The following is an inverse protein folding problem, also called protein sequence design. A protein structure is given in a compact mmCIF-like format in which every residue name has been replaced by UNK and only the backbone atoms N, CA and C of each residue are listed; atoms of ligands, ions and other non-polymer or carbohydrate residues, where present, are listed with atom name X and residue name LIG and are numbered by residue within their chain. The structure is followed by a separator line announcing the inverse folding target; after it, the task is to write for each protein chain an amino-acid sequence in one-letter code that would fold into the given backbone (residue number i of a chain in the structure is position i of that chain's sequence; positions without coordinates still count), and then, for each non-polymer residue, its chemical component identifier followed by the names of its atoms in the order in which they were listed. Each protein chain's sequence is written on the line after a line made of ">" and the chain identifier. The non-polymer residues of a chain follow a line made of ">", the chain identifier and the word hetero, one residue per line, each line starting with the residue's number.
data_IF_563402989002
#
_entry.id   IF_563402989002
#
_cell.length_a   1.000
_cell.length_b   1.000
_cell.length_c   1.000
_cell.angle_alpha   90.00
_cell.angle_beta   90.00
_cell.angle_gamma   90.00
#
_symmetry.space_group_name_H-M   'P 1'
#
loop_
_entity.id
_entity.type
_entity.pdbx_description
1 polymer ?
#
# COMPACT_ATOMS: atom_id res chain seq x y z
N UNK A 1 5.48 -18.70 15.42
CA UNK A 1 4.20 -18.24 14.57
C UNK A 1 3.71 -19.10 13.93
N UNK A 2 2.27 -19.85 14.24
CA UNK A 2 1.61 -20.84 13.81
C UNK A 2 1.20 -21.07 12.37
N UNK A 3 0.54 -19.89 11.54
CA UNK A 3 -0.27 -19.43 10.85
C UNK A 3 0.44 -19.70 9.39
N UNK A 4 1.35 -19.11 9.21
CA UNK A 4 2.27 -19.68 8.08
C UNK A 4 2.36 -20.81 7.63
N UNK A 5 2.68 -21.59 8.97
CA UNK A 5 3.37 -23.22 9.32
C UNK A 5 1.56 -23.77 8.75
N UNK A 6 0.70 -23.30 8.96
CA UNK A 6 -0.69 -24.13 8.48
C UNK A 6 -0.88 -23.78 7.25
N UNK A 7 -0.56 -22.44 6.74
CA UNK A 7 -0.28 -22.97 4.93
C UNK A 7 0.21 -23.60 4.47
N UNK A 8 1.86 -23.87 5.30
CA UNK A 8 2.78 -25.17 4.33
C UNK A 8 1.74 -26.72 4.57
N UNK A 9 1.17 -26.65 5.94
CA UNK A 9 0.65 -28.06 6.42
C UNK A 9 -0.48 -28.18 5.32
N UNK A 10 -1.46 -27.07 4.80
CA UNK A 10 -2.50 -27.21 4.48
C UNK A 10 -2.16 -27.83 2.84
N UNK A 11 -1.41 -27.42 2.36
CA UNK A 11 -0.90 -27.61 1.03
C UNK A 11 -0.13 -29.11 0.74
N UNK A 12 0.75 -29.66 1.73
CA UNK A 12 0.82 -31.08 2.06
C UNK A 12 -0.43 -31.95 2.18
N UNK A 13 -1.27 -31.23 2.78
CA UNK A 13 -2.66 -32.12 3.21
C UNK A 13 -3.14 -32.27 1.51
N UNK A 14 -3.42 -31.41 1.28
CA UNK A 14 -4.58 -31.63 0.01
C UNK A 14 -3.19 -32.21 -1.12
N UNK A 15 -1.91 -32.47 -1.15
CA UNK A 15 -1.32 -33.67 -2.11
C UNK A 15 -1.53 -35.04 -1.59
N UNK A 16 -1.22 -35.01 0.08
CA UNK A 16 -1.89 -36.30 0.42
C UNK A 16 -3.41 -36.85 0.48
N UNK A 17 -3.89 -35.65 -0.01
CA UNK A 17 -5.85 -36.02 0.26
C UNK A 17 -6.14 -37.34 -0.45
N UNK A 18 -5.69 -38.28 -1.84
CA UNK A 18 -6.03 -39.18 -2.22
C UNK A 18 -5.78 -40.09 -1.19
N UNK A 19 -4.32 -40.32 -0.25
CA UNK A 19 -4.19 -41.26 0.61
C UNK A 19 -4.83 -41.36 1.80
N UNK A 20 -5.40 -40.00 2.52
CA UNK A 20 -5.65 -39.72 3.87
C UNK A 20 -6.81 -38.11 3.80
N UNK A 21 -7.94 -38.39 2.95
CA UNK A 21 -8.94 -37.73 3.11
C UNK A 21 -9.38 -36.89 4.25
N UNK A 22 -8.85 -37.11 5.69
CA UNK A 22 -9.40 -36.16 6.84
C UNK A 22 -8.02 -36.00 7.58
N UNK A 23 -8.64 -34.74 8.50
CA UNK A 23 -6.99 -34.70 9.30
C UNK A 23 -7.79 -35.00 11.19
N UNK A 24 -6.98 -35.40 11.57
CA UNK A 24 -7.07 -35.64 12.86
C UNK A 24 -6.14 -34.62 14.03
N UNK A 25 -7.20 -34.18 14.87
CA UNK A 25 -6.57 -32.81 15.79
C UNK A 25 -5.51 -33.64 16.62
N UNK A 26 -4.60 -32.95 16.59
CA UNK A 26 -4.07 -33.71 18.01
C UNK A 26 -3.68 -33.09 19.69
N UNK A 27 -3.15 -33.75 20.32
CA UNK A 27 -3.18 -32.91 21.76
C UNK A 27 -1.63 -31.84 21.76
N UNK A 28 -2.23 -30.69 22.28
CA UNK A 28 -1.28 -29.97 22.24
C UNK A 28 -0.18 -30.20 23.41
N UNK A 29 1.22 -29.82 23.01
CA UNK A 29 2.13 -29.68 23.45
C UNK A 29 2.61 -28.70 24.47
N UNK A 30 1.29 -28.12 25.14
CA UNK A 30 1.66 -27.00 26.06
C UNK A 30 1.23 -27.59 27.78
N UNK A 31 2.07 -27.46 28.43
CA UNK A 31 2.12 -27.61 30.08
C UNK A 31 1.06 -27.65 30.61
N UNK A 32 -0.09 -26.42 30.24
CA UNK A 32 -1.07 -25.92 30.19
C UNK A 32 -2.02 -25.70 28.95
N UNK A 33 -2.58 -26.86 28.90
CA UNK A 33 -3.75 -26.97 27.57
C UNK A 33 -4.91 -26.25 27.96
N UNK A 34 -5.53 -25.39 27.07
CA UNK A 34 -6.87 -24.59 27.22
C UNK A 34 -7.56 -25.72 27.49
N UNK A 35 -8.69 -25.84 27.87
CA UNK A 35 -9.59 -27.25 28.54
C UNK A 35 -10.66 -26.99 27.12
N UNK A 36 -11.18 -26.08 26.60
CA UNK A 36 -11.88 -25.65 25.41
C UNK A 36 -11.29 -26.63 24.38
N UNK A 37 -9.78 -26.64 24.12
CA UNK A 37 -8.96 -27.02 22.96
C UNK A 37 -9.11 -28.60 23.29
N UNK A 38 -8.87 -29.03 24.07
CA UNK A 38 -9.15 -30.10 24.70
C UNK A 38 -10.19 -31.24 24.20
N UNK A 39 -11.46 -30.73 23.76
CA UNK A 39 -12.16 -30.76 22.90
C UNK A 39 -12.17 -31.64 22.36
N UNK A 40 -11.03 -31.20 21.24
CA UNK A 40 -10.94 -31.78 19.64
C UNK A 40 -9.99 -32.78 19.80
N UNK A 41 -9.23 -32.78 20.36
CA UNK A 41 -8.13 -34.13 20.49
C UNK A 41 -8.22 -35.44 20.41
N UNK A 42 -8.39 -36.03 19.30
CA UNK A 42 -8.65 -37.51 18.56
C UNK A 42 -9.68 -37.36 17.81
N UNK A 43 -10.71 -36.34 17.80
CA UNK A 43 -11.36 -36.40 16.34
C UNK A 43 -10.98 -35.71 15.05
N UNK A 44 -11.66 -36.61 14.20
CA UNK A 44 -11.28 -36.40 13.20
C UNK A 44 -12.53 -35.81 12.28
N UNK A 45 -12.10 -34.93 11.35
CA UNK A 45 -12.58 -34.62 10.23
C UNK A 45 -12.90 -34.56 9.09
N UNK A 46 -13.58 -34.53 7.65
CA UNK A 46 -13.06 -34.74 6.98
C UNK A 46 -12.17 -33.40 6.17
N UNK A 47 -11.49 -33.78 5.34
CA UNK A 47 -10.64 -32.48 4.50
C UNK A 47 -11.80 -30.81 4.34
N UNK A 48 -12.67 -31.36 3.42
CA UNK A 48 -13.43 -30.50 2.81
C UNK A 48 -14.64 -30.06 3.80
N UNK A 49 -14.93 -30.40 5.21
CA UNK A 49 -15.20 -30.08 6.40
C UNK A 49 -15.47 -28.49 6.23
N UNK A 50 -16.62 -27.68 6.83
CA UNK A 50 -16.57 -26.96 6.63
C UNK A 50 -15.88 -25.56 8.20
N UNK A 51 -16.13 -26.92 9.25
CA UNK A 51 -15.06 -26.52 10.63
C UNK A 51 -13.33 -26.07 10.22
N UNK A 52 -13.03 -26.88 9.15
CA UNK A 52 -11.65 -25.79 9.01
C UNK A 52 -11.57 -24.49 8.20
N UNK A 53 -12.69 -24.12 8.15
CA UNK A 53 -12.38 -22.50 7.11
C UNK A 53 -12.66 -21.90 8.68
N UNK A 54 -12.62 -22.26 9.98
CA UNK A 54 -12.34 -21.18 11.25
C UNK A 54 -12.12 -21.73 12.17
N UNK A 55 -11.58 -23.05 12.11
CA UNK A 55 -11.02 -23.78 12.68
C UNK A 55 -10.28 -24.48 12.94
N UNK A 56 -8.43 -24.16 13.37
CA UNK A 56 -7.09 -24.64 13.01
C UNK A 56 -6.00 -24.40 13.93
N UNK A 57 -5.31 -24.79 14.10
CA UNK A 57 -3.95 -24.98 14.70
C UNK A 57 -3.75 -23.47 14.66
N UNK A 58 -3.77 -22.56 15.86
CA UNK A 58 -3.41 -21.10 15.21
C UNK A 58 -4.64 -20.04 15.14
N UNK A 59 -5.86 -20.47 15.27
CA UNK A 59 -6.97 -19.76 15.33
C UNK A 59 -7.11 -18.82 16.59
N UNK A 60 -6.61 -19.26 17.78
CA UNK A 60 -6.46 -18.85 18.82
C UNK A 60 -4.57 -18.02 19.63
N UNK A 61 -4.59 -17.20 19.89
CA UNK A 61 -3.41 -16.84 20.24
C UNK A 61 -2.81 -17.62 21.33
N UNK A 62 -1.32 -17.59 21.32
CA UNK A 62 -0.49 -18.38 21.86
C UNK A 62 -0.96 -19.89 21.75
N UNK A 63 -1.83 -20.52 20.55
CA UNK A 63 -2.02 -21.64 20.20
C UNK A 63 -0.60 -22.67 19.63
N UNK A 64 -0.54 -23.71 20.70
CA UNK A 64 0.30 -24.97 20.59
C UNK A 64 -0.44 -26.45 20.02
N UNK A 65 -1.55 -26.35 19.69
CA UNK A 65 -2.15 -27.61 19.71
C UNK A 65 -1.43 -27.80 17.89
N UNK A 66 -1.75 -29.56 17.68
CA UNK A 66 -0.94 -29.39 15.89
C UNK A 66 -2.27 -30.21 15.29
N UNK A 67 -2.01 -30.90 14.51
CA UNK A 67 -3.01 -31.86 13.46
C UNK A 67 -2.34 -33.01 12.56
N UNK A 68 -2.56 -33.73 12.03
CA UNK A 68 -2.29 -34.71 10.86
C UNK A 68 -3.26 -35.16 9.91
N UNK A 69 -2.54 -35.46 8.76
CA UNK A 69 -3.80 -36.30 7.73
C UNK A 69 -3.73 -38.07 9.03
N UNK A 70 -5.14 -38.45 7.80
CA UNK A 70 -5.23 -39.72 8.31
C UNK A 70 -6.45 -40.14 7.27
N UNK A 71 -6.53 -41.10 7.70
CA UNK A 71 -7.72 -42.20 6.47
C UNK A 71 -9.04 -42.93 7.57
N UNK A 72 -8.20 -42.75 8.86
CA UNK A 72 -9.68 -43.10 9.67
C UNK A 72 -11.05 -42.12 9.44
N UNK A 73 -11.87 -42.54 9.37
CA UNK A 73 -13.59 -42.60 9.33
C UNK A 73 -13.80 -40.60 10.51
N UNK A 74 -14.14 -39.96 9.94
CA UNK A 74 -14.78 -39.17 10.47
C UNK A 74 -15.51 -39.25 11.73
N UNK A 75 -15.29 -38.34 12.91
CA UNK A 75 -15.78 -38.40 14.29
C UNK A 75 -16.90 -37.69 14.15
N UNK A 76 -18.28 -38.41 15.14
CA UNK A 76 -19.45 -37.49 15.23
C UNK A 76 -18.79 -36.24 15.70
N UNK A 77 -19.08 -35.41 15.33
CA UNK A 77 -18.52 -33.53 15.89
C UNK A 77 -19.45 -32.69 16.06
N UNK A 78 -20.90 -33.01 15.82
CA UNK A 78 -22.22 -33.00 16.13
C UNK A 78 -22.44 -31.83 17.49
N UNK A 79 -22.10 -32.39 18.44
CA UNK A 79 -21.87 -31.74 19.67
C UNK A 79 -21.07 -30.49 20.14
N UNK A 80 -20.15 -30.60 19.28
CA UNK A 80 -18.43 -29.64 19.87
C UNK A 80 -18.85 -27.97 19.43
N UNK A 81 -18.24 -27.74 20.46
CA UNK A 81 -18.26 -26.37 20.89
C UNK A 81 -17.08 -25.72 19.97
N UNK A 82 -17.39 -24.93 18.81
CA UNK A 82 -16.34 -24.14 18.17
C UNK A 82 -15.75 -23.12 19.07
N UNK A 83 -14.23 -23.45 18.97
CA UNK A 83 -13.84 -21.87 19.69
C UNK A 83 -13.92 -21.08 18.48
N UNK A 84 -14.22 -20.21 19.30
CA UNK A 84 -13.73 -18.44 18.80
C UNK A 84 -12.10 -18.24 18.38
N UNK A 85 -12.29 -17.63 17.26
CA UNK A 85 -10.98 -17.02 17.11
C UNK A 85 -10.68 -16.07 17.52
N UNK A 86 -9.17 -15.62 18.07
CA UNK A 86 -8.68 -14.04 18.86
C UNK A 86 -8.93 -13.24 17.68
N UNK A 87 -9.31 -12.28 18.11
CA UNK A 87 -9.69 -10.80 16.85
C UNK A 87 -8.27 -10.77 16.21
N UNK A 88 -7.95 -11.13 15.00
CA UNK A 88 -7.09 -11.01 13.98
C UNK A 88 -6.87 -12.62 13.78
N UNK A 89 -7.23 -13.47 14.22
CA UNK A 89 -6.43 -14.90 13.98
C UNK A 89 -7.64 -15.78 12.81
N UNK A 90 -8.79 -15.12 12.39
CA UNK A 90 -9.87 -15.48 12.31
C UNK A 90 -9.63 -15.96 10.71
N UNK A 91 -10.15 -16.96 10.18
CA UNK A 91 -10.10 -17.32 9.26
C UNK A 91 -9.08 -18.21 8.59
N UNK A 92 -9.17 -19.75 8.12
CA UNK A 92 -7.85 -20.35 7.72
C UNK A 92 -7.53 -19.58 6.70
N UNK A 93 -5.74 -19.27 6.98
CA UNK A 93 -4.81 -18.52 6.30
C UNK A 93 -4.52 -19.43 5.14
N UNK A 94 -4.65 -20.34 5.26
CA UNK A 94 -4.65 -21.39 3.56
C UNK A 94 -5.32 -20.34 2.41
N UNK A 95 -6.35 -20.42 2.99
CA UNK A 95 -7.77 -20.14 1.84
C UNK A 95 -8.22 -18.46 1.71
N UNK A 96 -7.91 -17.46 3.00
CA UNK A 96 -7.81 -16.10 3.36
C UNK A 96 -6.72 -15.60 2.82
N UNK A 97 -5.48 -16.46 2.54
CA UNK A 97 -4.06 -15.41 2.28
C UNK A 97 -3.71 -14.34 3.13
N UNK A 98 -4.50 -14.35 4.35
CA UNK A 98 -4.05 -13.68 5.31
C UNK A 98 -3.46 -14.14 6.69
N UNK A 99 -2.22 -14.30 7.26
CA UNK A 99 -1.91 -13.86 8.30
C UNK A 99 -2.20 -13.40 9.29
N UNK A 100 -2.71 -11.77 9.73
CA UNK A 100 -3.55 -11.43 10.27
C UNK A 100 -4.34 -10.50 9.91
N UNK A 101 -5.54 -10.48 10.38
CA UNK A 101 -6.88 -9.84 10.04
C UNK A 101 -6.90 -7.99 10.28
N UNK A 102 -7.61 -7.11 9.89
CA UNK A 102 -7.66 -5.73 9.86
C UNK A 102 -8.23 -6.03 11.81
N UNK A 103 -9.07 -6.91 11.86
CA UNK A 103 -9.90 -7.08 13.19
C UNK A 103 -8.43 -6.68 14.60
N UNK A 104 -7.32 -7.75 13.84
CA UNK A 104 -6.31 -7.31 15.22
C UNK A 104 -5.73 -6.29 15.74
N UNK A 105 -5.63 -6.17 17.05
CA UNK A 105 -5.88 -4.35 18.10
C UNK A 105 -4.86 -4.18 17.66
N UNK A 106 -3.54 -4.64 16.74
CA UNK A 106 -2.84 -3.40 16.31
C UNK A 106 -3.14 -2.73 15.21
N UNK A 107 -4.34 -3.14 14.38
CA UNK A 107 -5.35 -2.60 13.68
C UNK A 107 -6.42 -1.86 13.88
N UNK A 108 -7.18 -2.58 14.78
CA UNK A 108 -8.24 -1.90 15.40
C UNK A 108 -8.46 -0.64 16.39
N UNK A 109 -7.37 -0.91 17.16
CA UNK A 109 -7.28 -0.32 18.72
C UNK A 109 -6.23 1.08 18.66
N UNK A 110 -5.65 1.16 17.40
CA UNK A 110 -5.05 2.41 17.44
C UNK A 110 -5.25 3.44 15.90
N UNK A 111 -4.81 4.66 16.47
CA UNK A 111 -4.38 5.29 14.60
C UNK A 111 -4.30 4.98 13.68
N UNK A 112 -4.92 5.57 12.65
CA UNK A 112 -4.96 4.74 10.99
C UNK A 112 -3.45 5.15 10.50
N UNK A 113 -3.14 5.54 10.97
CA UNK A 113 -1.32 6.05 10.45
C UNK A 113 -0.06 5.04 10.98
N UNK A 114 -0.57 4.62 12.03
CA UNK A 114 0.08 4.23 12.77
C UNK A 114 1.04 2.92 12.47
N UNK A 115 -0.14 1.78 11.83
CA UNK A 115 0.19 0.45 11.08
C UNK A 115 1.56 0.99 10.15
N UNK A 116 1.29 2.47 9.26
CA UNK A 116 1.87 2.58 8.33
C UNK A 116 3.34 2.95 8.44
N UNK A 117 3.62 2.99 9.84
CA UNK A 117 5.14 3.56 10.37
C UNK A 117 5.79 2.37 10.22
N UNK A 118 5.43 1.31 10.23
CA UNK A 118 6.67 -0.21 9.98
C UNK A 118 7.61 -0.06 8.89
N UNK A 119 6.46 -0.13 7.46
CA UNK A 119 6.79 0.34 6.21
C UNK A 119 8.21 1.52 6.13
N UNK A 120 7.47 2.70 7.06
CA UNK A 120 8.47 3.81 7.05
C UNK A 120 9.96 4.30 7.19
N UNK A 121 9.90 3.05 8.35
CA UNK A 121 11.07 3.04 9.04
C UNK A 121 12.07 1.60 8.29
N UNK A 122 11.84 1.37 7.75
CA UNK A 122 12.36 0.34 6.80
C UNK A 122 13.78 1.36 5.77
N UNK A 123 14.59 0.56 5.58
CA UNK A 123 15.54 1.16 4.44
C UNK A 123 15.19 1.04 3.06
N UNK A 124 15.61 2.01 2.08
CA UNK A 124 14.52 2.45 0.77
C UNK A 124 14.66 1.20 0.26
N UNK A 125 15.53 -0.06 0.13
CA UNK A 125 15.71 -0.97 -0.14
C UNK A 125 14.30 -2.03 -0.04
N UNK A 126 13.64 -1.85 1.24
CA UNK A 126 13.10 -2.91 1.52
C UNK A 126 11.37 -2.14 1.45
N UNK A 127 11.49 -0.77 1.64
CA UNK A 127 10.28 -0.10 1.97
C UNK A 127 9.63 0.45 0.02
N UNK A 128 10.64 0.03 -0.76
CA UNK A 128 10.04 0.49 -2.68
C UNK A 128 10.15 -0.71 -3.01
N UNK A 129 8.94 -0.98 -4.00
CA UNK A 129 9.37 -1.92 -4.90
C UNK A 129 9.28 -1.84 -6.36
N UNK A 130 10.58 -1.89 -6.60
CA UNK A 130 10.19 -2.04 -8.13
C UNK A 130 9.60 -2.30 -9.20
N UNK A 131 9.26 -1.57 -10.12
CA UNK A 131 8.37 -1.84 -10.80
C UNK A 131 8.67 -1.21 -12.19
N UNK A 132 7.66 -1.97 -13.56
CA UNK A 132 8.11 -1.59 -14.94
C UNK A 132 6.49 -1.89 -15.64
N UNK A 133 5.91 -0.40 -15.55
CA UNK A 133 5.13 -0.17 -16.35
C UNK A 133 5.40 -0.21 -17.58
N UNK A 134 4.85 -0.90 -19.24
CA UNK A 134 4.88 -0.58 -19.93
C UNK A 134 6.32 0.17 -19.98
N UNK A 135 7.30 -0.24 -19.68
CA UNK A 135 8.64 -0.46 -20.32
C UNK A 135 9.47 1.08 -19.39
N UNK A 136 8.46 1.80 -18.75
CA UNK A 136 8.91 2.35 -18.06
C UNK A 136 9.38 2.12 -16.52
N UNK A 137 10.51 2.11 -15.82
CA UNK A 137 11.35 1.98 -14.57
C UNK A 137 10.54 2.80 -13.47
N UNK A 138 10.30 2.54 -12.41
CA UNK A 138 10.10 3.45 -11.55
C UNK A 138 10.07 2.54 -10.14
N UNK A 139 10.17 2.97 -8.83
CA UNK A 139 9.87 2.31 -7.84
C UNK A 139 8.47 2.90 -7.14
N UNK A 140 8.25 1.85 -6.68
CA UNK A 140 6.91 2.50 -5.63
C UNK A 140 6.96 2.36 -4.37
N UNK A 141 7.18 3.06 -2.97
CA UNK A 141 7.14 2.80 -1.94
C UNK A 141 5.64 1.90 -1.22
N UNK A 142 5.88 1.47 -0.74
CA UNK A 142 4.96 -0.11 -0.26
C UNK A 142 3.75 0.55 0.47
N UNK A 143 3.48 1.72 1.32
CA UNK A 143 2.88 2.47 1.31
C UNK A 143 1.95 3.50 0.40
N UNK A 144 2.36 3.37 -1.22
CA UNK A 144 2.12 4.54 -1.74
C UNK A 144 0.79 3.38 -3.07
N UNK A 145 1.29 1.96 -2.89
CA UNK A 145 1.10 1.31 -3.99
C UNK A 145 -0.63 1.25 -4.35
N UNK A 146 -1.50 1.55 -3.51
CA UNK A 146 -2.58 1.99 -3.82
C UNK A 146 -3.34 2.76 -4.43
N UNK A 147 -2.30 3.83 -4.30
CA UNK A 147 -2.51 5.44 -4.89
C UNK A 147 -2.11 5.13 -5.98
N UNK A 148 -0.72 4.53 -6.32
CA UNK A 148 -0.45 4.18 -7.71
C UNK A 148 -0.92 4.00 -8.33
N UNK A 149 -1.52 2.33 -8.04
CA UNK A 149 -1.99 1.83 -9.27
C UNK A 149 -3.60 2.40 -9.55
N UNK A 150 -4.35 3.38 -8.25
CA UNK A 150 -5.71 4.02 -8.98
C UNK A 150 -5.50 5.15 -9.28
N UNK A 151 -4.31 6.09 -9.60
CA UNK A 151 -4.33 7.47 -9.56
C UNK A 151 -2.78 7.76 -10.27
N UNK A 152 -1.76 7.15 -9.78
CA UNK A 152 -0.21 8.06 -10.26
C UNK A 152 0.24 7.60 -11.34
N UNK A 153 -0.45 5.75 -11.77
CA UNK A 153 -0.14 5.50 -12.76
C UNK A 153 -0.07 6.21 -14.00
N UNK A 154 -1.12 6.39 -14.23
CA UNK A 154 -1.84 7.26 -15.38
C UNK A 154 -0.56 8.37 -16.07
N UNK A 155 0.09 8.92 -14.95
CA UNK A 155 0.92 10.03 -15.40
C UNK A 155 2.39 9.60 -15.41
N UNK A 156 2.66 7.95 -15.46
CA UNK A 156 3.80 7.49 -15.86
C UNK A 156 4.66 7.98 -17.36
N UNK A 157 3.49 8.03 -18.85
CA UNK A 157 3.89 8.80 -19.55
C UNK A 157 4.45 9.86 -19.86
N UNK A 158 3.47 10.82 -19.06
CA UNK A 158 3.99 12.43 -19.23
C UNK A 158 5.16 12.46 -18.30
N UNK A 159 5.78 11.84 -16.86
CA UNK A 159 7.30 11.98 -16.26
C UNK A 159 8.12 11.57 -17.34
N UNK A 160 8.06 10.39 -18.24
CA UNK A 160 8.89 9.87 -18.82
C UNK A 160 9.23 10.74 -20.05
N UNK A 161 8.03 11.29 -21.18
CA UNK A 161 7.99 12.17 -21.93
C UNK A 161 8.78 13.66 -21.28
N UNK A 162 8.51 13.87 -20.19
CA UNK A 162 9.15 14.73 -19.62
C UNK A 162 11.08 14.37 -19.31
N UNK A 163 11.55 13.86 -19.57
CA UNK A 163 12.86 13.36 -19.05
C UNK A 163 13.24 12.68 -17.92
N UNK A 164 11.84 12.66 -16.84
CA UNK A 164 12.61 11.76 -15.69
C UNK A 164 12.89 10.42 -15.93
N UNK A 165 13.80 10.47 -15.21
CA UNK A 165 14.83 8.57 -15.40
C UNK A 165 14.74 7.74 -13.85
N UNK A 166 14.67 8.82 -12.58
CA UNK A 166 15.00 8.37 -11.54
C UNK A 166 13.45 8.42 -10.68
N UNK A 167 12.93 7.71 -11.32
CA UNK A 167 11.02 8.08 -10.93
C UNK A 167 10.65 6.90 -8.90
N UNK A 168 10.65 7.75 -8.04
CA UNK A 168 10.14 7.44 -7.33
C UNK A 168 8.63 8.07 -6.39
N UNK A 169 7.63 7.17 -6.45
CA UNK A 169 6.16 7.44 -5.92
C UNK A 169 6.37 7.24 -4.46
N UNK A 170 6.09 8.40 -3.64
CA UNK A 170 6.05 8.64 -2.04
C UNK A 170 4.96 8.19 -1.07
N UNK A 171 5.40 8.05 -0.28
CA UNK A 171 4.18 7.54 0.53
C UNK A 171 3.84 8.78 1.22
N UNK A 172 2.29 8.68 1.78
CA UNK A 172 1.50 9.47 2.32
C UNK A 172 2.38 9.76 3.79
N UNK A 173 2.57 10.55 4.51
CA UNK A 173 3.01 10.57 5.94
C UNK A 173 2.51 11.61 6.81
N UNK A 174 1.62 11.19 8.05
CA UNK A 174 1.04 12.01 8.88
C UNK A 174 1.94 13.40 9.86
N UNK A 175 1.59 14.18 9.87
CA UNK A 175 2.82 15.64 10.28
C UNK A 175 3.01 15.31 11.17
N UNK A 176 2.73 14.86 12.62
CA UNK A 176 3.05 14.41 13.72
C UNK A 176 4.28 13.76 13.20
N UNK A 177 4.61 13.35 12.85
CA UNK A 177 5.83 12.33 12.17
C UNK A 177 6.94 13.01 11.47
N UNK A 178 7.40 13.96 12.42
CA UNK A 178 8.37 14.73 11.53
C UNK A 178 9.39 14.41 11.09
N UNK A 179 10.49 13.51 11.65
CA UNK A 179 11.73 12.77 11.54
C UNK A 179 11.56 11.75 10.20
N UNK A 180 10.22 11.01 9.92
CA UNK A 180 9.75 10.41 8.63
C UNK A 180 9.63 11.82 7.37
N UNK A 181 8.74 12.40 7.76
CA UNK A 181 8.98 13.65 6.62
C UNK A 181 9.94 13.86 6.70
N UNK A 182 11.28 14.41 7.16
CA UNK A 182 12.67 15.32 6.95
C UNK A 182 13.06 13.42 6.30
N UNK A 183 13.08 12.69 6.20
CA UNK A 183 13.75 11.78 5.63
C UNK A 183 13.10 11.83 3.86
N UNK A 184 11.44 11.42 3.81
CA UNK A 184 11.13 11.18 2.71
C UNK A 184 10.75 12.84 1.74
N UNK A 185 10.88 14.26 2.60
CA UNK A 185 10.57 15.01 1.62
C UNK A 185 10.98 15.85 2.27
N UNK A 186 12.47 16.13 2.40
CA UNK A 186 13.49 16.73 2.86
C UNK A 186 13.37 18.34 2.91
N UNK A 187 13.62 19.35 2.91
CA UNK A 187 12.87 20.76 2.46
C UNK A 187 11.44 20.91 2.81
N UNK A 188 10.80 19.88 2.49
CA UNK A 188 9.19 20.38 2.60
C UNK A 188 8.88 19.62 3.67
N UNK A 189 9.36 19.46 4.79
CA UNK A 189 9.01 18.26 5.85
C UNK A 189 7.95 18.90 6.74
N UNK A 190 7.85 20.01 6.49
CA UNK A 190 6.62 20.72 7.48
C UNK A 190 5.57 20.89 6.23
N UNK A 191 5.57 21.12 5.66
CA UNK A 191 4.28 21.36 4.59
C UNK A 191 3.27 20.26 5.21
N UNK A 192 2.39 20.81 5.06
CA UNK A 192 0.97 20.00 5.70
C UNK A 192 0.41 18.66 4.78
N UNK A 193 0.73 18.77 3.89
CA UNK A 193 0.79 17.31 2.62
C UNK A 193 2.18 17.09 1.87
N UNK A 194 1.58 15.64 1.49
CA UNK A 194 3.12 15.33 0.99
C UNK A 194 3.20 15.31 -0.31
N UNK A 195 4.50 15.23 -1.45
CA UNK A 195 4.58 15.30 -2.54
C UNK A 195 3.96 13.95 -3.25
N UNK A 196 3.85 13.81 -3.96
CA UNK A 196 3.36 12.58 -4.54
C UNK A 196 4.50 11.57 -5.39
N UNK A 197 5.92 12.73 -6.26
CA UNK A 197 6.54 11.92 -6.54
C UNK A 197 7.95 12.48 -5.94
N UNK A 198 9.24 11.67 -6.25
CA UNK A 198 10.06 12.54 -6.30
C UNK A 198 11.21 11.80 -7.69
N UNK A 199 11.65 13.03 -8.11
CA UNK A 199 12.03 12.13 -9.38
C UNK A 199 13.86 13.12 -9.51
N UNK A 200 14.48 12.42 -9.97
CA UNK A 200 15.72 13.27 -10.01
C UNK A 200 16.39 14.35 -9.29
N UNK A 201 15.92 14.16 -8.00
CA UNK A 201 16.21 14.98 -6.62
C UNK A 201 14.78 16.04 -6.40
N UNK A 202 14.19 16.36 -7.22
CA UNK A 202 13.22 16.74 -7.50
C UNK A 202 11.68 16.41 -7.03
N UNK A 203 10.99 17.53 -6.05
CA UNK A 203 9.78 16.82 -5.61
C UNK A 203 8.72 17.11 -7.15
N UNK A 204 8.17 16.63 -7.35
CA UNK A 204 6.78 16.33 -8.04
C UNK A 204 5.60 15.84 -7.64
N UNK A 205 4.96 17.03 -7.65
CA UNK A 205 2.79 16.95 -7.77
C UNK A 205 2.33 16.69 -8.95
N UNK A 206 1.55 15.62 -8.72
CA UNK A 206 0.58 15.17 -9.59
C UNK A 206 -0.56 15.81 -9.60
N UNK A 207 -1.57 16.36 -10.54
CA UNK A 207 -3.19 16.73 -10.18
C UNK A 207 -3.56 16.91 -11.61
N UNK A 208 -4.70 16.41 -11.46
CA UNK A 208 -5.84 16.47 -12.52
C UNK A 208 -6.54 17.42 -12.76
N UNK A 209 -7.22 18.72 -13.78
CA UNK A 209 -7.89 19.32 -13.87
C UNK A 209 -8.96 19.01 -14.63
N UNK A 210 -9.97 18.66 -14.00
CA UNK A 210 -11.26 18.32 -14.58
C UNK A 210 -11.87 19.30 -15.69
N UNK A 211 -12.61 19.07 -16.64
CA UNK A 211 -13.16 19.87 -17.51
C UNK A 211 -14.40 20.70 -17.21
N UNK A 212 -14.29 21.82 -16.96
CA UNK A 212 -15.85 22.84 -16.75
C UNK A 212 -15.24 23.86 -16.89
N UNK A 213 -16.42 24.61 -16.17
CA UNK A 213 -16.61 26.15 -16.28
C UNK A 213 -15.29 26.94 -15.98
N UNK A 214 -14.47 26.09 -14.80
CA UNK A 214 -13.57 27.05 -13.61
C UNK A 214 -11.84 26.08 -13.56
N UNK A 215 -12.04 25.15 -15.10
CA UNK A 215 -11.22 24.66 -15.26
C UNK A 215 -9.54 25.53 -15.05
N UNK A 216 -9.66 26.99 -15.10
CA UNK A 216 -8.33 27.51 -15.72
C UNK A 216 -7.94 28.03 -14.09
N UNK A 217 -9.02 27.96 -13.33
CA UNK A 217 -9.14 28.61 -12.16
C UNK A 217 -8.10 26.79 -10.64
N UNK A 218 -8.96 26.28 -11.01
CA UNK A 218 -8.53 25.13 -10.59
C UNK A 218 -7.23 25.09 -10.69
N UNK A 219 -6.71 24.93 -12.27
CA UNK A 219 -5.45 24.60 -12.54
C UNK A 219 -4.68 25.80 -11.98
N UNK A 220 -5.01 26.98 -11.58
CA UNK A 220 -3.73 27.94 -10.94
C UNK A 220 -4.26 27.63 -9.57
N UNK A 221 -5.15 27.42 -8.67
CA UNK A 221 -5.53 26.58 -7.26
C UNK A 221 -4.35 25.73 -6.94
N UNK A 222 -4.68 24.53 -8.21
CA UNK A 222 -3.43 23.35 -7.90
C UNK A 222 -2.13 23.57 -7.91
N UNK A 223 -1.53 24.32 -8.99
CA UNK A 223 -0.37 25.09 -8.39
C UNK A 223 0.33 25.60 -7.65
N UNK A 224 -0.57 26.70 -7.18
CA UNK A 224 -0.60 26.74 -5.55
C UNK A 224 -0.14 26.06 -4.43
N UNK A 225 -1.33 25.16 -4.33
CA UNK A 225 -0.83 23.98 -4.00
C UNK A 225 0.31 22.67 -3.84
N UNK A 226 0.57 22.68 -5.15
CA UNK A 226 1.47 22.49 -5.22
C UNK A 226 3.22 22.56 -4.68
N UNK A 227 3.14 23.85 -5.25
CA UNK A 227 4.28 25.03 -4.50
C UNK A 227 4.50 25.08 -3.26
N UNK A 228 3.38 24.48 -2.21
CA UNK A 228 3.98 24.05 -0.99
C UNK A 228 4.55 23.12 -0.49
N UNK A 229 4.75 21.93 -1.44
CA UNK A 229 5.19 20.66 -1.06
C UNK A 229 5.97 20.26 -2.23
N UNK A 230 5.60 20.75 -3.22
CA UNK A 230 7.39 19.92 -4.82
C UNK A 230 7.59 21.44 -5.62
N UNK A 231 8.43 20.59 -6.19
CA UNK A 231 9.79 21.87 -6.84
C UNK A 231 9.21 21.45 -8.53
N UNK A 232 8.19 20.75 -8.80
CA UNK A 232 8.01 20.76 -10.00
C UNK A 232 5.70 20.33 -10.09
N UNK A 233 5.12 21.05 -10.91
CA UNK A 233 3.98 20.28 -10.74
C UNK A 233 3.46 19.96 -12.49
N UNK A 234 2.95 18.70 -12.08
CA UNK A 234 2.46 17.85 -13.74
C UNK A 234 1.16 18.23 -13.92
N UNK A 235 0.16 18.34 -14.35
CA UNK A 235 -1.25 18.92 -14.34
C UNK A 235 -2.09 18.20 -15.84
N UNK A 236 -2.44 16.67 -16.00
CA UNK A 236 -3.17 16.51 -16.55
C UNK A 236 -4.56 17.10 -16.74
N UNK A 237 -5.34 18.27 -17.94
CA UNK A 237 -5.58 18.71 -18.37
C UNK A 237 -6.83 18.69 -19.54
N UNK A 238 -7.82 17.98 -18.67
CA UNK A 238 -9.38 17.14 -19.58
C UNK A 238 -9.66 18.09 -20.59
N UNK A 239 -9.45 19.33 -20.82
CA UNK A 239 -9.89 20.65 -21.49
C UNK A 239 -8.97 20.93 -21.91
N UNK A 240 -8.84 21.02 -24.19
CA UNK A 240 -8.00 21.73 -24.40
C UNK A 240 -7.81 23.49 -24.03
N UNK A 241 -6.45 23.79 -24.34
CA UNK A 241 -6.18 25.47 -24.01
C UNK A 241 -4.86 25.28 -25.09
N UNK A 242 -4.84 26.58 -25.46
CA UNK A 242 -3.93 27.42 -26.43
C UNK A 242 -2.80 27.65 -25.80
N UNK A 243 -1.49 27.25 -26.32
CA UNK A 243 -0.23 26.81 -25.97
C UNK A 243 0.35 28.17 -25.17
N UNK A 244 0.04 29.18 -25.39
CA UNK A 244 0.44 30.85 -25.62
C UNK A 244 -0.51 30.96 -24.15
N UNK A 245 -1.70 30.52 -23.88
CA UNK A 245 -2.43 30.66 -22.68
C UNK A 245 -2.02 29.86 -21.54
N UNK A 246 -1.50 28.64 -21.40
CA UNK A 246 -1.00 27.79 -20.85
C UNK A 246 0.75 28.44 -20.22
N UNK A 247 1.16 28.49 -21.47
CA UNK A 247 3.04 29.23 -21.03
C UNK A 247 2.59 30.45 -20.11
N UNK A 248 1.40 31.35 -20.94
CA UNK A 248 1.53 32.96 -19.91
C UNK A 248 1.11 32.47 -18.35
N UNK A 249 0.45 31.43 -17.99
CA UNK A 249 -0.22 31.13 -17.04
C UNK A 249 0.85 30.70 -16.05
N UNK A 250 2.05 29.75 -16.40
CA UNK A 250 2.94 29.20 -15.93
C UNK A 250 4.07 30.29 -15.88
N UNK A 251 4.11 31.18 -16.20
CA UNK A 251 5.45 32.62 -15.85
C UNK A 251 4.58 33.73 -14.78
N UNK A 252 2.98 33.53 -14.97
CA UNK A 252 2.22 34.25 -13.99
C UNK A 252 2.78 33.41 -12.44
N UNK A 253 2.50 32.07 -12.44
CA UNK A 253 2.73 31.20 -11.60
C UNK A 253 4.35 31.44 -10.97
N UNK A 254 5.57 31.52 -11.96
CA UNK A 254 6.41 31.02 -11.34
C UNK A 254 7.14 32.65 -10.86
N UNK A 255 6.31 33.76 -10.97
CA UNK A 255 6.73 34.86 -10.57
C UNK A 255 6.27 35.22 -9.01
N UNK A 256 4.76 34.16 -9.05
CA UNK A 256 4.27 33.79 -7.67
C UNK A 256 5.00 33.48 -6.71
N UNK A 257 5.31 31.76 -7.49
CA UNK A 257 5.83 31.13 -6.77
C UNK A 257 7.85 30.90 -6.75
N UNK A 258 8.61 31.15 -6.01
CA UNK A 258 9.47 31.13 -5.83
C UNK A 258 10.47 29.86 -6.17
N UNK A 259 9.86 28.92 -5.24
CA UNK A 259 10.27 27.14 -5.16
C UNK A 259 10.60 26.81 -6.90
N UNK A 260 8.98 27.09 -7.42
CA UNK A 260 8.47 26.30 -8.39
C UNK A 260 9.72 26.35 -9.79
N UNK A 261 10.24 25.71 -10.02
CA UNK A 261 11.58 25.06 -11.25
C UNK A 261 10.53 24.95 -12.64
N UNK A 262 9.66 24.17 -12.23
CA UNK A 262 9.06 23.25 -13.61
C UNK A 262 7.12 23.16 -13.08
N UNK A 263 6.72 23.56 -14.43
CA UNK A 263 5.11 22.97 -15.18
C UNK A 263 5.20 22.82 -15.61
N UNK A 264 4.26 21.74 -15.65
CA UNK A 264 3.75 20.65 -17.20
C UNK A 264 2.76 20.90 -17.15
N UNK A 265 1.89 21.01 -18.51
CA UNK A 265 0.92 20.38 -18.89
C UNK A 265 0.73 19.35 -19.89
N UNK A 266 -0.44 18.57 -19.72
CA UNK A 266 -0.39 17.39 -20.80
C UNK A 266 -2.17 17.48 -20.94
N UNK A 267 -1.96 16.88 -22.18
CA UNK A 267 -3.35 16.39 -22.52
C UNK A 267 -3.70 15.44 -23.10
N UNK A 268 -4.46 14.41 -23.92
CA UNK A 268 -4.48 13.66 -25.15
C UNK A 268 -3.74 14.34 -25.89
N UNK A 269 -3.02 15.21 -26.86
CA UNK A 269 -2.70 15.51 -27.84
C UNK A 269 -1.35 15.82 -27.96
N UNK A 270 -0.93 16.70 -26.64
CA UNK A 270 0.62 17.08 -26.50
C UNK A 270 0.53 17.57 -25.05
N UNK A 271 1.73 17.61 -24.80
CA UNK A 271 2.50 18.22 -23.78
C UNK A 271 2.99 19.39 -23.46
N UNK A 272 2.95 20.30 -22.99
CA UNK A 272 3.81 21.53 -22.62
C UNK A 272 4.52 21.70 -21.59
N UNK A 273 5.90 22.03 -22.08
CA UNK A 273 7.02 21.72 -20.34
C UNK A 273 6.98 23.28 -20.48
N UNK A 274 6.84 23.91 -19.37
CA UNK A 274 7.84 25.13 -18.55
C UNK A 274 8.73 25.28 -18.00
N UNK A 275 9.88 25.69 -18.21
CA UNK A 275 10.91 25.94 -17.35
C UNK A 275 10.67 27.05 -16.79
N UNK A 276 11.12 27.60 -15.16
CA UNK A 276 11.39 28.67 -15.12
C UNK A 276 12.67 29.33 -15.39
N UNK A 277 13.06 30.56 -16.15
CA UNK A 277 13.52 30.84 -16.81
C UNK A 277 14.79 31.63 -15.33
N UNK A 278 15.75 31.02 -15.16
CA UNK A 278 16.73 31.74 -14.15
C UNK A 278 16.96 32.75 -14.81
N UNK A 279 17.05 33.76 -14.25
CA UNK A 279 16.65 35.29 -15.11
C UNK A 279 18.36 35.37 -14.28
N UNK A 280 19.36 35.57 -14.66
CA UNK A 280 20.49 36.02 -14.11
C UNK A 280 20.86 37.24 -12.93
N UNK A 281 21.65 36.97 -11.89
CA UNK A 281 21.75 37.08 -10.79
C UNK A 281 21.57 38.95 -11.08
N UNK A 282 21.02 39.76 -10.91
CA UNK A 282 21.14 40.93 -10.88
C UNK A 282 21.87 41.59 -9.83
N UNK A 283 22.88 41.47 -9.41
CA UNK A 283 24.11 41.95 -8.72
C UNK A 283 23.23 43.11 -8.22
N UNK A 284 23.05 43.89 -7.77
CA UNK A 284 22.73 45.21 -6.89
C UNK A 284 23.79 45.50 -6.40
#
# INVERSE_FOLDING_TARGET
>A
MHRARVVKQWEQFQGERHLYPNIEWLRTRSASPREIHLAYVGRVWAMNDPFWNSNQPGCTWNCKCSWKTTDAKPTDNNNIVQVEASAGLEGNPYYTHEIFTNKHPYFSRVNKHVPALGPLRNTDEIAYLNKNESGIKCKVHFNAQKEFEQVNKAFLPALKEAGFEEIKFLPQIEKSETELRKRYFGKYWESKKCADVHADGLFVELKEAKAGKKTRRNIVDHIGDSAKKSDVTIIHIAKIFEESMLRQLADDQFKKYNNLQRIIFYDKVKMIDCKKIQGEILQK
#
